data_IF_767740218956
#
_entry.id   IF_767740218956
#
_cell.length_a   1.000
_cell.length_b   1.000
_cell.length_c   1.000
_cell.angle_alpha   90.00
_cell.angle_beta   90.00
_cell.angle_gamma   90.00
#
_symmetry.space_group_name_H-M   'P 1'
#
loop_
_entity.id
_entity.type
_entity.pdbx_description
1 polymer ?
#
# COMPACT_ATOMS: atom_id res chain seq x y z
N UNK A 1 -28.03 4.52 -16.19
CA UNK A 1 -28.96 3.25 -15.32
C UNK A 1 -28.24 2.08 -15.22
N UNK A 2 -27.31 1.96 -14.69
CA UNK A 2 -27.20 0.39 -14.25
C UNK A 2 -27.04 0.38 -13.04
N UNK A 3 -27.55 -0.90 -12.20
CA UNK A 3 -27.76 -0.66 -10.87
C UNK A 3 -25.91 -1.01 -10.77
N UNK A 4 -25.96 -0.11 -9.07
CA UNK A 4 -24.97 -0.59 -8.46
C UNK A 4 -25.85 -1.83 -7.10
N UNK A 5 -24.97 -3.44 -7.07
CA UNK A 5 -25.51 -4.17 -6.37
C UNK A 5 -24.43 -3.59 -4.91
N UNK A 6 -25.51 -3.47 -3.69
CA UNK A 6 -24.99 -3.70 -2.62
C UNK A 6 -23.94 -5.15 -2.32
N UNK A 7 -22.73 -4.95 -1.88
CA UNK A 7 -22.10 -6.01 -1.26
C UNK A 7 -22.33 -6.24 0.15
N UNK A 8 -23.55 -6.29 1.01
CA UNK A 8 -23.64 -6.82 2.00
C UNK A 8 -23.27 -8.53 1.67
N UNK A 9 -22.08 -9.15 2.25
CA UNK A 9 -22.64 -10.39 2.78
C UNK A 9 -21.90 -11.12 3.12
N UNK A 10 -20.61 -11.52 3.83
CA UNK A 10 -20.23 -13.17 4.48
C UNK A 10 -18.73 -12.56 5.11
N UNK A 11 -18.82 -12.85 6.51
CA UNK A 11 -17.39 -13.01 7.18
C UNK A 11 -18.35 -14.30 8.32
N UNK A 12 -17.82 -14.91 7.75
CA UNK A 12 -18.52 -16.62 8.24
C UNK A 12 -17.25 -17.50 8.28
N UNK A 13 -16.51 -17.30 9.19
CA UNK A 13 -15.49 -18.88 9.91
C UNK A 13 -14.77 -17.98 11.13
N UNK A 14 -14.81 -18.40 12.26
CA UNK A 14 -15.45 -19.44 13.08
C UNK A 14 -16.04 -18.87 14.24
N UNK A 15 -16.69 -19.08 15.11
CA UNK A 15 -17.60 -19.77 16.23
C UNK A 15 -16.58 -20.96 16.77
N UNK A 16 -15.63 -20.57 18.11
CA UNK A 16 -15.23 -21.57 18.58
C UNK A 16 -15.68 -21.35 19.80
N UNK A 17 -16.91 -22.03 20.80
CA UNK A 17 -17.60 -21.78 21.79
C UNK A 17 -16.74 -21.52 23.07
N UNK A 18 -17.19 -20.66 23.96
CA UNK A 18 -17.81 -20.69 25.84
C UNK A 18 -18.75 -19.73 26.05
N UNK A 19 -19.59 -20.10 26.39
CA UNK A 19 -20.40 -18.87 26.60
C UNK A 19 -19.96 -19.31 28.58
N UNK A 20 -20.53 -17.91 28.56
CA UNK A 20 -20.80 -17.19 30.13
C UNK A 20 -22.18 -16.99 30.18
N UNK A 21 -22.88 -16.63 31.37
CA UNK A 21 -24.45 -16.19 31.23
C UNK A 21 -24.68 -15.03 31.39
N UNK A 22 -25.61 -14.36 30.64
CA UNK A 22 -26.35 -13.29 31.00
C UNK A 22 -26.48 -12.84 32.18
N UNK A 23 -26.19 -11.68 33.22
CA UNK A 23 -26.95 -11.07 34.39
C UNK A 23 -27.11 -9.49 33.60
N UNK A 24 -28.22 -9.28 33.59
CA UNK A 24 -29.10 -8.18 33.54
C UNK A 24 -28.64 -6.96 34.53
N UNK A 25 -27.89 -6.13 34.62
CA UNK A 25 -28.01 -5.03 35.73
C UNK A 25 -28.35 -3.71 34.73
N UNK A 26 -29.08 -2.97 35.77
CA UNK A 26 -30.06 -1.95 35.30
C UNK A 26 -29.32 -0.86 35.20
N UNK A 27 -30.53 0.26 34.15
CA UNK A 27 -30.33 1.53 33.91
C UNK A 27 -30.30 2.59 35.23
N UNK A 28 -29.04 2.62 35.26
CA UNK A 28 -28.81 4.51 35.35
C UNK A 28 -27.67 4.71 35.84
N UNK A 29 -26.48 5.47 35.76
CA UNK A 29 -25.01 6.28 35.56
C UNK A 29 -25.02 6.68 34.74
N UNK A 30 -24.70 7.44 33.98
CA UNK A 30 -23.75 8.59 33.10
C UNK A 30 -23.61 8.57 31.69
N UNK A 31 -23.95 9.09 31.20
CA UNK A 31 -23.75 9.41 29.60
C UNK A 31 -22.30 9.76 29.20
N UNK A 32 -21.28 8.79 29.85
CA UNK A 32 -19.72 8.81 29.35
C UNK A 32 -20.02 8.05 27.75
N UNK A 33 -19.28 8.80 26.61
CA UNK A 33 -18.68 8.47 25.68
C UNK A 33 -18.21 7.28 25.49
N UNK A 34 -18.19 6.50 24.78
CA UNK A 34 -17.53 5.27 24.68
C UNK A 34 -15.77 5.65 24.42
N UNK A 35 -15.42 5.69 25.85
CA UNK A 35 -14.05 5.73 25.97
C UNK A 35 -13.00 4.99 24.45
N UNK A 36 -12.87 5.76 23.42
CA UNK A 36 -11.84 5.10 22.19
C UNK A 36 -10.96 4.63 23.25
N UNK A 37 -10.20 3.65 22.87
CA UNK A 37 -9.16 2.36 23.61
C UNK A 37 -7.94 3.35 22.53
N UNK A 38 -7.16 3.36 23.37
CA UNK A 38 -5.66 4.32 23.37
C UNK A 38 -5.46 3.18 22.30
N UNK A 39 -4.96 3.75 20.88
CA UNK A 39 -4.61 2.67 19.56
C UNK A 39 -5.29 2.72 18.04
N UNK A 40 -7.13 2.76 18.11
CA UNK A 40 -8.37 3.30 17.80
C UNK A 40 -8.21 4.61 16.62
N UNK A 41 -7.91 4.20 15.22
CA UNK A 41 -8.08 5.28 14.06
C UNK A 41 -6.48 5.91 14.04
N UNK A 42 -5.42 5.30 14.14
CA UNK A 42 -4.21 5.67 14.54
C UNK A 42 -3.74 5.91 12.97
N UNK A 43 -2.72 7.00 13.01
CA UNK A 43 -2.38 7.18 11.72
C UNK A 43 -0.66 7.34 11.72
N UNK A 44 -0.03 6.39 10.77
CA UNK A 44 1.59 6.04 11.00
C UNK A 44 2.19 7.37 9.56
N UNK A 45 3.15 7.79 10.77
CA UNK A 45 3.41 8.83 9.85
C UNK A 45 4.83 8.61 9.66
N UNK A 46 5.46 7.90 9.27
CA UNK A 46 6.97 7.08 8.98
C UNK A 46 8.06 6.51 10.41
N UNK A 47 9.16 6.28 10.15
CA UNK A 47 10.41 6.50 10.83
C UNK A 47 10.73 7.82 11.35
N UNK A 48 11.34 8.25 12.63
CA UNK A 48 11.93 9.07 12.57
C UNK A 48 13.03 9.22 12.56
N UNK A 49 13.57 10.47 11.68
CA UNK A 49 14.79 10.57 11.33
C UNK A 49 14.97 10.16 10.04
N UNK A 50 13.73 9.53 9.38
CA UNK A 50 14.03 9.18 7.99
C UNK A 50 15.00 10.07 7.16
N UNK A 51 15.90 9.48 5.91
CA UNK A 51 17.04 9.55 5.22
C UNK A 51 18.51 10.11 6.33
N UNK A 52 18.04 10.37 7.67
CA UNK A 52 19.45 10.09 8.40
C UNK A 52 19.85 8.68 9.15
N UNK A 53 18.78 7.91 9.23
CA UNK A 53 19.00 6.85 10.27
C UNK A 53 19.71 5.48 8.90
N UNK A 54 20.33 4.64 9.18
CA UNK A 54 21.06 3.69 8.29
C UNK A 54 20.26 2.37 8.44
N UNK A 55 20.23 0.80 7.63
CA UNK A 55 20.40 -0.13 7.73
C UNK A 55 20.05 -0.89 8.46
N UNK A 56 21.59 -0.35 9.46
CA UNK A 56 22.33 -1.32 10.79
C UNK A 56 21.44 -1.16 11.95
N UNK A 57 20.51 0.44 12.13
CA UNK A 57 19.60 0.43 13.27
C UNK A 57 18.39 -0.05 12.85
N UNK A 58 17.79 -0.51 12.06
CA UNK A 58 16.41 -1.20 11.61
C UNK A 58 15.42 -2.02 12.95
N UNK A 59 16.25 -2.60 13.71
CA UNK A 59 15.61 -3.34 15.11
C UNK A 59 14.93 -2.07 15.47
N UNK A 60 16.04 -0.60 15.70
CA UNK A 60 16.38 -0.08 16.83
C UNK A 60 15.32 1.04 16.39
N UNK A 61 14.83 1.47 15.16
CA UNK A 61 13.97 2.56 14.61
C UNK A 61 13.13 2.86 15.39
N UNK A 62 12.80 4.31 15.34
CA UNK A 62 12.01 5.22 16.26
C UNK A 62 10.92 5.19 15.43
N UNK A 63 9.21 5.13 15.49
CA UNK A 63 8.45 5.05 14.38
C UNK A 63 6.96 6.27 14.92
N UNK A 64 6.99 7.04 13.63
CA UNK A 64 5.83 8.14 14.13
C UNK A 64 4.50 7.47 14.18
N UNK A 65 3.37 8.14 14.93
CA UNK A 65 2.55 7.96 14.79
C UNK A 65 1.44 9.17 15.58
N UNK A 66 0.38 9.10 14.90
CA UNK A 66 -0.41 10.17 15.46
C UNK A 66 -1.62 9.84 15.70
N UNK A 67 -1.73 10.10 17.25
CA UNK A 67 -2.34 9.23 18.65
C UNK A 67 -3.14 10.37 19.34
N UNK A 68 -4.65 10.05 18.96
CA UNK A 68 -5.42 11.01 20.06
C UNK A 68 -4.90 12.45 19.98
N UNK A 69 -4.98 13.12 18.73
CA UNK A 69 -4.69 14.61 18.51
C UNK A 69 -3.07 15.01 19.09
N UNK A 70 -2.14 14.08 18.95
CA UNK A 70 -1.26 14.00 19.00
C UNK A 70 0.01 13.21 18.38
N UNK A 71 1.14 13.98 17.54
CA UNK A 71 2.45 13.04 17.42
C UNK A 71 2.80 12.35 18.45
N UNK A 72 2.87 11.14 18.36
CA UNK A 72 3.79 10.10 19.16
C UNK A 72 4.80 9.65 18.70
N UNK A 73 5.87 8.81 19.12
CA UNK A 73 7.01 8.23 19.10
C UNK A 73 7.18 6.41 19.79
N UNK A 74 7.16 5.43 19.42
CA UNK A 74 6.93 4.39 19.70
C UNK A 74 8.08 3.51 19.02
N UNK A 75 8.89 2.35 19.55
CA UNK A 75 9.39 1.29 18.79
C UNK A 75 8.53 0.54 18.17
N UNK A 76 8.72 -0.88 17.30
CA UNK A 76 8.40 -1.83 17.09
C UNK A 76 9.42 -3.20 17.18
N UNK A 77 8.40 -4.19 17.34
CA UNK A 77 9.68 -5.56 17.59
C UNK A 77 10.13 -6.05 16.22
N UNK A 78 11.18 -6.21 15.81
CA UNK A 78 11.90 -6.73 14.65
C UNK A 78 11.13 -8.63 14.40
N UNK A 79 10.27 -9.28 15.20
CA UNK A 79 9.94 -10.20 15.09
C UNK A 79 11.13 -11.24 14.83
N UNK A 80 12.25 -11.57 15.56
CA UNK A 80 13.36 -12.15 14.89
C UNK A 80 13.71 -11.79 13.42
N UNK A 81 14.10 -10.68 13.18
CA UNK A 81 14.02 -9.67 11.86
C UNK A 81 13.34 -10.04 10.75
N UNK A 82 12.00 -10.73 11.07
CA UNK A 82 10.95 -10.41 9.98
C UNK A 82 10.03 -9.34 9.89
N UNK A 83 10.41 -8.59 10.98
CA UNK A 83 9.20 -7.34 10.64
C UNK A 83 8.26 -7.40 10.24
N UNK A 84 7.06 -8.31 11.06
CA UNK A 84 5.57 -8.31 10.79
C UNK A 84 5.06 -7.26 10.68
N UNK A 85 4.60 -6.48 11.43
CA UNK A 85 4.16 -5.72 11.85
C UNK A 85 5.14 -3.83 10.60
N UNK A 86 5.89 -3.68 10.10
CA UNK A 86 7.03 -2.81 9.51
C UNK A 86 6.17 -2.81 8.52
N UNK A 87 6.18 -4.37 8.01
CA UNK A 87 5.82 -4.90 6.34
C UNK A 87 3.95 -4.51 6.04
N UNK A 88 3.12 -4.16 7.04
CA UNK A 88 1.73 -3.90 6.86
C UNK A 88 1.69 -1.91 7.08
N UNK A 89 2.96 -0.92 7.81
CA UNK A 89 2.78 0.19 7.76
C UNK A 89 3.01 1.22 6.36
N UNK A 90 2.13 1.88 6.31
CA UNK A 90 2.16 3.12 4.63
C UNK A 90 1.79 4.22 5.44
N UNK A 91 2.60 5.08 5.13
CA UNK A 91 2.68 6.27 5.45
C UNK A 91 1.36 7.26 5.26
N UNK A 92 0.78 7.94 6.17
CA UNK A 92 -0.54 8.68 6.18
C UNK A 92 -1.84 7.68 5.96
N UNK A 93 -1.38 6.28 6.29
CA UNK A 93 -2.78 5.49 6.14
C UNK A 93 -2.97 5.11 7.98
N UNK A 94 -4.32 4.91 7.95
CA UNK A 94 -5.09 4.41 9.69
C UNK A 94 -5.14 3.27 9.73
N UNK A 95 -4.67 3.06 10.67
CA UNK A 95 -4.20 1.40 11.96
C UNK A 95 -5.39 1.86 13.52
N UNK A 96 -5.85 0.29 13.52
CA UNK A 96 -5.75 -0.13 15.07
C UNK A 96 -4.75 -0.66 15.10
N UNK A 97 -4.21 -0.25 16.53
CA UNK A 97 -3.13 -0.53 16.99
C UNK A 97 -2.93 -1.21 17.97
N UNK A 98 -2.07 -2.20 18.84
CA UNK A 98 -2.24 -2.18 20.06
C UNK A 98 -0.88 -1.73 20.82
N UNK A 99 -1.19 -0.90 21.58
CA UNK A 99 -0.08 0.17 22.54
C UNK A 99 0.44 -0.62 23.71
N UNK A 100 1.68 -1.17 23.95
CA UNK A 100 2.45 -1.69 25.39
C UNK A 100 3.63 -0.78 25.62
N UNK A 101 3.09 0.15 26.62
CA UNK A 101 4.52 0.86 27.04
C UNK A 101 5.04 2.10 26.03
N UNK A 102 5.59 2.05 25.64
CA UNK A 102 6.71 2.55 24.30
C UNK A 102 6.60 1.54 23.18
N UNK A 103 5.97 0.58 22.64
CA UNK A 103 6.34 0.09 21.67
C UNK A 103 4.60 -0.30 20.88
N UNK A 104 4.26 -0.45 19.81
CA UNK A 104 3.73 -1.33 19.36
C UNK A 104 3.54 -2.89 18.74
N UNK A 105 2.69 -3.32 19.26
CA UNK A 105 2.96 -4.96 19.86
C UNK A 105 1.67 -5.56 18.46
N UNK A 106 0.75 -4.71 17.73
CA UNK A 106 -0.09 -5.21 16.84
C UNK A 106 -0.40 -3.74 15.80
N UNK A 107 -0.29 -4.06 14.62
CA UNK A 107 -1.55 -3.06 13.57
C UNK A 107 -2.32 -3.61 12.41
N UNK A 108 -3.71 -3.23 12.41
CA UNK A 108 -4.63 -3.70 11.88
C UNK A 108 -4.34 -2.41 10.39
N UNK A 109 -4.36 -2.41 9.51
CA UNK A 109 -4.91 -1.34 8.18
C UNK A 109 -6.38 -0.99 8.59
N UNK A 110 -7.34 0.24 9.17
CA UNK A 110 -8.40 0.36 8.93
C UNK A 110 -8.79 1.59 7.29
N UNK A 111 -9.72 0.89 7.12
CA UNK A 111 -10.71 1.20 5.94
C UNK A 111 -11.32 2.12 6.56
N UNK A 112 -11.93 2.47 7.47
CA UNK A 112 -12.97 3.40 8.31
C UNK A 112 -14.42 3.19 7.98
N UNK A 113 -15.23 3.40 8.57
CA UNK A 113 -16.30 3.10 8.23
C UNK A 113 -17.11 3.71 6.85
N UNK A 114 -16.98 4.89 6.30
CA UNK A 114 -17.29 5.34 5.23
C UNK A 114 -15.64 6.18 4.55
N UNK A 115 -15.54 5.83 3.67
CA UNK A 115 -14.33 6.48 2.72
C UNK A 115 -15.37 7.01 1.01
N UNK A 116 -14.96 8.02 0.85
CA UNK A 116 -15.55 8.64 -0.69
C UNK A 116 -14.89 10.09 -0.45
N UNK A 117 -15.68 10.68 -1.46
CA UNK A 117 -15.74 11.52 -2.12
C UNK A 117 -16.98 12.94 -1.22
N UNK A 118 -16.67 14.27 -0.91
CA UNK A 118 -17.31 15.46 -0.48
C UNK A 118 -18.11 15.85 -1.23
N UNK A 119 -19.59 15.37 -1.66
CA UNK A 119 -20.33 15.96 -2.63
C UNK A 119 -21.11 17.28 -2.15
N UNK A 120 -21.13 17.39 -0.84
CA UNK A 120 -21.87 17.93 -0.52
C UNK A 120 -21.37 18.80 1.00
N UNK A 121 -21.47 19.23 1.62
CA UNK A 121 -20.69 20.34 2.88
C UNK A 121 -21.61 21.42 2.84
N UNK A 122 -22.53 21.26 4.27
CA UNK A 122 -23.73 22.56 4.42
C UNK A 122 -23.96 22.78 6.43
N UNK A 123 -24.48 23.30 6.72
CA UNK A 123 -24.81 23.60 8.24
C UNK A 123 -26.42 23.43 7.62
N UNK A 124 -26.68 22.54 8.52
CA UNK A 124 -28.83 22.68 7.92
C UNK A 124 -29.38 23.40 8.88
N UNK A 125 -31.39 23.46 8.96
CA UNK A 125 -31.22 24.56 9.30
C UNK A 125 -31.83 24.49 11.21
N UNK A 126 -30.93 23.90 11.50
CA UNK A 126 -31.36 23.22 12.86
C UNK A 126 -29.93 23.88 13.60
N UNK A 127 -28.57 24.02 12.90
CA UNK A 127 -27.65 24.46 12.81
C UNK A 127 -26.64 23.79 13.04
N UNK A 128 -26.81 22.17 12.78
CA UNK A 128 -26.09 20.99 12.86
C UNK A 128 -25.04 20.99 11.39
N UNK A 129 -23.67 20.88 11.33
CA UNK A 129 -23.04 20.38 10.70
C UNK A 129 -23.14 18.71 10.04
N UNK A 130 -23.47 19.37 8.62
CA UNK A 130 -23.84 18.14 7.79
C UNK A 130 -22.66 18.14 6.05
N UNK A 131 -22.29 16.77 6.44
CA UNK A 131 -21.43 16.25 4.91
C UNK A 131 -22.53 15.43 4.15
N UNK A 132 -22.14 15.06 2.89
CA UNK A 132 -22.70 14.22 2.00
C UNK A 132 -21.49 13.48 1.29
N UNK A 133 -21.13 12.30 1.70
CA UNK A 133 -19.78 11.20 1.06
C UNK A 133 -20.70 10.38 0.22
N UNK A 134 -20.11 10.37 -1.07
CA UNK A 134 -20.78 10.17 -2.36
C UNK A 134 -22.45 10.39 -2.23
N UNK A 135 -22.97 9.13 -1.84
CA UNK A 135 -24.33 9.46 -2.08
C UNK A 135 -25.13 9.50 -0.35
N UNK A 136 -24.39 9.28 -0.08
CA UNK A 136 -25.01 9.14 1.58
C UNK A 136 -24.44 10.64 2.75
N UNK A 137 -25.52 10.89 3.11
CA UNK A 137 -25.80 11.60 4.30
C UNK A 137 -25.29 11.83 5.79
N UNK A 138 -24.11 12.69 6.59
CA UNK A 138 -24.14 12.25 7.90
C UNK A 138 -23.88 13.55 8.76
N UNK A 139 -24.84 13.34 9.71
CA UNK A 139 -24.22 14.37 10.79
C UNK A 139 -22.87 14.56 11.10
N UNK A 140 -22.22 15.58 11.47
CA UNK A 140 -21.33 15.75 12.28
C UNK A 140 -21.05 16.20 13.70
N UNK A 141 -20.68 15.62 14.68
CA UNK A 141 -20.55 16.24 16.09
C UNK A 141 -20.16 17.23 15.97
N UNK A 142 -20.66 18.05 16.99
CA UNK A 142 -19.99 19.06 17.43
C UNK A 142 -18.55 19.19 18.00
N UNK A 143 -18.54 18.38 18.63
CA UNK A 143 -16.95 17.72 19.50
C UNK A 143 -16.04 16.74 18.26
N UNK A 144 -16.78 16.46 17.46
CA UNK A 144 -15.66 15.64 16.50
C UNK A 144 -14.50 16.28 15.66
N UNK A 145 -13.34 15.19 16.12
CA UNK A 145 -12.24 15.72 15.76
C UNK A 145 -11.80 15.21 13.85
N UNK A 146 -11.51 16.64 13.73
CA UNK A 146 -11.42 16.62 11.99
C UNK A 146 -9.93 17.37 11.84
N UNK A 147 -9.38 16.29 10.86
CA UNK A 147 -7.94 15.82 10.19
C UNK A 147 -7.86 16.37 9.18
N UNK A 148 -6.91 16.63 8.68
CA UNK A 148 -6.29 16.83 7.66
C UNK A 148 -4.66 16.07 7.11
N UNK A 149 -4.26 15.07 6.71
CA UNK A 149 -3.44 13.68 6.40
C UNK A 149 -2.76 14.13 4.92
N UNK A 150 -1.05 14.73 5.48
CA UNK A 150 -0.73 14.64 3.78
C UNK A 150 0.45 13.86 3.95
N UNK A 151 0.03 12.73 2.99
CA UNK A 151 1.38 11.83 3.02
C UNK A 151 2.83 12.42 1.25
N UNK A 152 3.54 12.55 2.38
CA UNK A 152 5.02 12.44 1.49
C UNK A 152 5.92 12.09 2.17
N UNK A 153 6.75 11.73 1.14
CA UNK A 153 8.28 11.02 1.22
C UNK A 153 9.14 11.75 2.66
N UNK A 154 9.50 11.01 3.36
CA UNK A 154 9.61 11.54 5.13
C UNK A 154 8.89 11.91 5.62
N UNK A 155 7.56 11.33 5.63
CA UNK A 155 6.75 10.44 6.24
C UNK A 155 5.47 11.81 6.50
N UNK A 156 4.55 11.23 6.65
CA UNK A 156 2.98 12.29 7.04
C UNK A 156 2.87 12.54 7.79
N UNK A 157 1.93 14.06 7.78
CA UNK A 157 1.88 14.68 8.51
C UNK A 157 -0.11 14.83 8.92
N UNK A 158 -0.59 15.45 10.27
CA UNK A 158 -1.52 15.33 10.77
C UNK A 158 -1.92 16.71 11.12
N UNK A 159 -2.83 17.22 10.44
CA UNK A 159 -3.16 18.94 11.16
C UNK A 159 -4.42 18.98 11.39
N UNK A 160 -5.12 19.57 12.39
CA UNK A 160 -6.37 19.95 12.80
C UNK A 160 -6.99 21.15 12.01
N UNK A 161 -8.12 20.50 11.22
CA UNK A 161 -8.86 21.33 10.27
C UNK A 161 -10.03 21.76 11.41
N UNK A 162 -10.99 22.73 10.20
CA UNK A 162 -12.37 23.09 10.51
C UNK A 162 -13.33 22.75 9.81
N UNK A 163 -14.38 22.26 10.05
CA UNK A 163 -15.28 22.25 9.17
C UNK A 163 -15.87 23.03 8.12
N UNK A 164 -15.54 24.18 8.30
CA UNK A 164 -15.48 25.32 7.07
C UNK A 164 -14.40 25.52 5.91
N UNK A 165 -13.36 24.46 6.28
CA UNK A 165 -12.12 23.78 5.71
C UNK A 165 -12.40 22.91 4.80
N UNK A 166 -13.83 22.25 5.00
CA UNK A 166 -14.11 20.95 4.06
C UNK A 166 -14.87 21.71 2.64
N UNK A 167 -14.80 21.17 1.55
CA UNK A 167 -14.85 21.92 0.01
C UNK A 167 -15.85 20.41 -0.19
N UNK A 168 -16.29 20.46 -1.55
CA UNK A 168 -16.96 19.59 -2.49
C UNK A 168 -15.27 18.93 -3.09
N UNK A 169 -15.63 17.97 -3.18
CA UNK A 169 -14.95 16.76 -4.56
C UNK A 169 -13.37 16.98 -3.85
N UNK A 170 -13.29 17.03 -2.33
CA UNK A 170 -12.39 16.65 -1.52
C UNK A 170 -12.36 15.02 -1.14
N UNK A 171 -11.66 14.15 -0.88
CA UNK A 171 -12.01 12.87 -0.52
C UNK A 171 -11.53 12.91 1.20
N UNK A 172 -12.49 11.86 1.66
CA UNK A 172 -12.49 11.54 3.53
C UNK A 172 -12.69 10.42 3.56
N UNK A 173 -12.73 10.32 4.67
CA UNK A 173 -12.78 9.15 5.84
C UNK A 173 -13.12 9.21 6.83
N UNK A 174 -14.38 8.64 7.37
CA UNK A 174 -14.85 9.16 8.13
C UNK A 174 -15.65 7.91 9.67
N UNK A 175 -15.43 7.84 10.26
CA UNK A 175 -15.51 7.14 11.56
C UNK A 175 -17.10 8.03 12.12
N UNK A 176 -17.69 6.69 12.51
CA UNK A 176 -18.98 7.01 13.10
C UNK A 176 -19.50 6.50 14.42
N UNK A 177 -20.14 7.21 15.02
CA UNK A 177 -21.05 6.15 16.66
C UNK A 177 -22.48 5.82 15.78
N UNK A 178 -22.91 4.81 16.80
CA UNK A 178 -23.48 3.78 16.84
C UNK A 178 -25.18 4.67 15.36
N UNK A 179 -25.40 5.96 15.68
CA UNK A 179 -26.05 6.73 15.37
C UNK A 179 -26.09 7.52 14.04
N UNK A 180 -24.72 7.16 13.23
CA UNK A 180 -24.44 7.23 11.89
C UNK A 180 -24.07 9.04 12.12
N UNK A 181 -23.33 9.47 13.30
CA UNK A 181 -22.68 10.90 13.89
C UNK A 181 -21.62 10.63 13.15
N UNK A 182 -20.76 11.76 12.56
CA UNK A 182 -19.06 11.36 12.84
C UNK A 182 -18.56 11.99 13.86
N UNK A 183 -17.82 11.30 14.35
CA UNK A 183 -17.11 11.58 15.34
C UNK A 183 -15.33 11.43 15.51
N UNK A 184 -14.91 11.58 14.53
CA UNK A 184 -13.70 11.66 13.34
C UNK A 184 -13.93 12.24 12.51
N UNK A 185 -12.87 12.81 11.42
CA UNK A 185 -13.16 12.83 9.78
C UNK A 185 -11.74 13.39 9.45
N UNK A 186 -10.50 12.54 8.58
CA UNK A 186 -9.59 12.56 8.03
C UNK A 186 -10.09 12.82 6.63
N UNK A 187 -9.44 13.92 6.19
CA UNK A 187 -9.34 14.66 4.73
C UNK A 187 -8.08 13.89 4.44
N UNK A 188 -7.79 13.25 3.53
CA UNK A 188 -6.75 12.44 3.20
C UNK A 188 -7.16 12.14 1.27
N UNK A 189 -5.89 11.62 0.64
CA UNK A 189 -6.33 11.03 -0.66
C UNK A 189 -7.34 9.79 -0.77
N UNK A 190 -7.98 10.32 -1.59
CA UNK A 190 -8.42 8.01 -1.53
C UNK A 190 -8.66 7.95 -2.89
N UNK A 191 -7.90 7.02 -3.51
CA UNK A 191 -8.00 6.52 -5.34
C UNK A 191 -9.57 6.56 -5.83
N UNK A 192 -9.12 6.54 -6.64
CA UNK A 192 -10.40 6.31 -8.02
C UNK A 192 -10.33 4.98 -7.90
N UNK A 193 -11.72 3.87 -7.85
CA UNK A 193 -11.37 2.59 -8.28
C UNK A 193 -10.97 2.25 -9.34
N UNK A 194 -9.80 1.69 -10.40
CA UNK A 194 -9.46 0.75 -11.16
C UNK A 194 -9.40 -0.10 -11.94
N UNK A 195 -9.62 -0.21 -12.62
CA UNK A 195 -10.15 -1.71 -13.86
C UNK A 195 -8.98 -1.52 -14.62
N UNK A 196 -7.84 -2.60 -14.57
CA UNK A 196 -7.27 -3.06 -15.70
C UNK A 196 -8.10 -3.18 -16.80
N UNK A 197 -7.63 -2.72 -18.07
CA UNK A 197 -8.35 -2.77 -19.15
C UNK A 197 -7.90 -4.59 -19.96
N UNK A 198 -6.34 -4.58 -19.38
CA UNK A 198 -5.62 -6.09 -19.60
C UNK A 198 -5.25 -6.83 -18.33
N UNK A 199 -5.49 -7.86 -17.92
CA UNK A 199 -5.47 -8.55 -16.80
C UNK A 199 -5.53 -10.10 -17.20
N UNK A 200 -4.67 -11.02 -16.22
CA UNK A 200 -4.47 -12.03 -15.57
C UNK A 200 -5.83 -13.06 -15.08
N UNK A 201 -5.67 -14.34 -14.98
CA UNK A 201 -6.55 -15.02 -14.15
C UNK A 201 -5.31 -16.07 -13.09
N UNK A 202 -5.96 -15.26 -11.88
CA UNK A 202 -4.74 -16.25 -11.39
C UNK A 202 -4.71 -17.36 -11.69
N UNK A 203 -3.49 -17.73 -11.05
CA UNK A 203 -3.18 -19.62 -11.04
C UNK A 203 -3.06 -20.02 -12.34
N UNK A 204 -3.58 -19.76 -13.18
CA UNK A 204 -3.53 -20.06 -14.68
C UNK A 204 -2.62 -20.07 -15.40
N UNK A 205 -1.87 -21.23 -15.51
CA UNK A 205 -0.05 -21.54 -15.72
C UNK A 205 0.11 -21.36 -17.34
N UNK A 206 -0.11 -20.41 -17.92
CA UNK A 206 -0.01 -20.06 -19.64
C UNK A 206 0.56 -19.21 -20.03
N UNK A 207 1.11 -19.41 -21.10
CA UNK A 207 2.38 -18.09 -21.50
C UNK A 207 0.85 -17.00 -22.30
N UNK A 208 0.25 -16.87 -22.42
CA UNK A 208 -1.11 -16.02 -22.14
C UNK A 208 -1.23 -15.30 -21.53
N UNK A 209 -1.34 -15.70 -20.58
CA UNK A 209 -2.05 -15.86 -19.36
C UNK A 209 -0.80 -14.80 -18.63
N UNK A 210 0.34 -15.20 -18.41
CA UNK A 210 1.54 -14.60 -17.90
C UNK A 210 2.07 -13.57 -18.24
N UNK A 211 1.65 -12.73 -20.09
CA UNK A 211 1.81 -11.82 -20.82
C UNK A 211 0.73 -10.76 -20.49
N UNK A 212 -0.68 -11.26 -20.28
CA UNK A 212 -1.82 -10.60 -19.97
C UNK A 212 -1.67 -10.08 -18.33
N UNK A 213 -1.34 -11.09 -16.97
CA UNK A 213 -0.66 -10.48 -15.80
C UNK A 213 0.21 -9.47 -16.10
N UNK A 214 1.13 -9.60 -16.51
CA UNK A 214 2.12 -8.45 -16.66
C UNK A 214 2.09 -7.45 -17.42
N UNK A 215 1.24 -7.22 -17.98
CA UNK A 215 0.36 -6.32 -18.79
C UNK A 215 -0.40 -5.21 -17.55
N UNK A 216 -1.53 -5.60 -16.48
CA UNK A 216 -2.30 -5.29 -15.49
C UNK A 216 -1.68 -3.58 -15.00
N UNK A 217 -0.53 -3.81 -14.55
CA UNK A 217 0.10 -2.64 -13.60
C UNK A 217 0.78 -1.57 -14.72
N UNK A 218 -0.23 -1.90 -16.29
CA UNK A 218 1.08 -0.87 -17.14
C UNK A 218 -0.07 0.55 -17.27
N UNK A 219 0.20 1.70 -17.23
CA UNK A 219 -0.48 2.60 -16.44
C UNK A 219 -1.00 3.14 -15.47
N UNK A 220 -0.76 2.58 -14.71
CA UNK A 220 -1.47 2.28 -12.74
C UNK A 220 -0.51 2.17 -11.72
N UNK A 221 0.66 2.04 -12.18
CA UNK A 221 1.98 1.72 -11.09
C UNK A 221 2.89 2.73 -11.43
N UNK A 222 3.89 2.98 -10.34
CA UNK A 222 5.18 3.88 -10.57
C UNK A 222 6.39 3.00 -10.27
N UNK A 223 7.37 3.14 -10.89
CA UNK A 223 8.95 3.10 -10.61
C UNK A 223 9.05 3.37 -9.19
N UNK A 224 9.68 2.79 -8.13
CA UNK A 224 10.32 3.06 -7.12
C UNK A 224 11.50 1.74 -6.69
N UNK A 225 12.35 1.94 -6.44
CA UNK A 225 13.53 1.08 -6.34
C UNK A 225 13.54 0.79 -4.78
N UNK A 226 13.39 -0.43 -4.84
CA UNK A 226 13.13 -1.21 -3.70
C UNK A 226 11.75 -1.58 -3.73
N UNK A 227 10.56 -0.71 -4.57
CA UNK A 227 9.44 -0.68 -4.65
C UNK A 227 8.91 -2.45 -4.88
N UNK A 228 7.69 -2.87 -3.54
CA UNK A 228 7.49 -4.20 -3.30
C UNK A 228 8.42 -5.34 -3.56
N UNK A 229 9.75 -4.83 -2.13
CA UNK A 229 10.38 -6.14 -1.62
C UNK A 229 10.36 -6.16 -0.31
N UNK A 230 10.11 -6.97 0.56
CA UNK A 230 9.84 -6.67 1.85
C UNK A 230 10.77 -5.46 2.90
N UNK A 231 10.34 -5.32 3.50
CA UNK A 231 10.63 -4.06 4.45
C UNK A 231 12.45 -4.59 4.87
N UNK A 232 12.79 -5.62 5.18
CA UNK A 232 14.35 -6.14 5.17
C UNK A 232 15.01 -6.14 4.00
N UNK A 233 14.34 -6.18 2.63
CA UNK A 233 15.32 -5.78 1.63
C UNK A 233 15.95 -7.33 0.88
N UNK A 234 14.78 -8.58 0.80
CA UNK A 234 15.11 -9.81 1.01
C UNK A 234 13.84 -10.73 0.15
N UNK A 235 13.03 -10.22 0.34
CA UNK A 235 12.06 -11.37 -0.69
C UNK A 235 11.17 -10.56 -1.12
N UNK A 236 9.89 -10.78 -1.09
CA UNK A 236 8.72 -9.96 -1.44
C UNK A 236 7.72 -9.37 0.01
N UNK A 237 7.39 -8.33 -0.22
CA UNK A 237 6.40 -7.47 0.33
C UNK A 237 5.11 -8.66 0.06
N UNK A 238 3.79 -7.78 1.03
CA UNK A 238 2.58 -8.24 1.05
C UNK A 238 1.99 -7.93 -0.08
N UNK A 239 2.46 -6.29 -1.04
CA UNK A 239 2.16 -5.84 -2.15
C UNK A 239 2.60 -7.07 -3.69
N UNK A 240 3.43 -7.70 -3.55
CA UNK A 240 4.19 -8.18 -4.43
C UNK A 240 3.18 -9.50 -4.63
N UNK A 241 2.69 -9.48 -3.65
CA UNK A 241 1.84 -11.56 -2.89
C UNK A 241 0.68 -10.95 -2.84
N UNK A 242 0.08 -9.71 -3.67
CA UNK A 242 -1.31 -9.51 -3.80
C UNK A 242 -1.74 -10.51 -5.08
N UNK A 243 -2.98 -10.69 -5.12
CA UNK A 243 -3.54 -11.24 -6.21
C UNK A 243 -3.91 -10.15 -6.98
N UNK A 244 -4.02 -9.98 -8.07
CA UNK A 244 -4.38 -8.46 -8.82
C UNK A 244 -3.23 -7.63 -8.11
N UNK A 245 -3.82 -5.98 -8.92
CA UNK A 245 -2.72 -5.41 -8.10
C UNK A 245 -3.20 -4.71 -6.57
N UNK A 246 -1.96 -4.85 -5.93
CA UNK A 246 -1.91 -3.90 -4.69
C UNK A 246 -2.72 -2.71 -4.77
N UNK A 247 -3.70 -2.26 -3.84
CA UNK A 247 -4.29 -1.06 -3.51
C UNK A 247 -3.42 -0.18 -3.77
N UNK A 248 -2.65 -0.47 -2.57
CA UNK A 248 -1.55 1.09 -2.19
C UNK A 248 -0.32 0.81 -3.66
N UNK A 249 -0.06 0.43 -4.80
CA UNK A 249 0.31 0.95 -6.15
C UNK A 249 -0.91 1.83 -6.97
N UNK A 250 -2.03 1.76 -7.03
CA UNK A 250 -3.15 2.46 -7.12
C UNK A 250 -3.34 3.62 -6.38
N UNK A 251 -3.24 3.24 -4.93
CA UNK A 251 -3.10 5.04 -4.29
C UNK A 251 -2.01 5.72 -4.43
N UNK A 252 -0.29 5.19 -4.89
CA UNK A 252 0.47 5.88 -5.00
C UNK A 252 0.77 6.30 -6.35
N UNK A 253 0.13 5.91 -7.52
CA UNK A 253 0.39 6.01 -8.81
C UNK A 253 -0.62 7.25 -9.08
N UNK A 254 -2.00 7.28 -8.24
CA UNK A 254 -3.21 8.42 -8.70
C UNK A 254 -2.54 9.65 -7.83
N UNK A 255 -1.86 9.45 -6.34
CA UNK A 255 -1.69 10.63 -5.63
C UNK A 255 0.01 11.61 -6.22
N UNK A 256 0.37 10.83 -7.24
CA UNK A 256 1.35 11.70 -8.13
C UNK A 256 0.78 12.14 -9.04
N UNK A 257 1.82 13.27 -9.38
CA UNK A 257 1.61 14.21 -10.45
C UNK A 257 2.72 14.18 -11.69
N UNK A 258 2.97 14.97 -12.60
CA UNK A 258 4.18 14.98 -13.29
C UNK A 258 5.48 15.46 -13.11
N UNK A 259 5.68 15.97 -11.54
CA UNK A 259 6.72 16.11 -10.96
C UNK A 259 7.22 15.09 -9.97
N UNK A 260 6.46 14.14 -10.26
CA UNK A 260 7.00 12.90 -9.59
C UNK A 260 8.73 12.54 -9.74
N UNK A 261 9.20 12.28 -8.57
CA UNK A 261 10.47 11.76 -8.48
C UNK A 261 10.86 10.77 -7.49
N UNK A 262 10.96 9.29 -8.06
CA UNK A 262 11.15 8.64 -6.76
C UNK A 262 12.69 9.02 -5.86
N UNK A 263 13.64 9.91 -6.52
CA UNK A 263 14.64 9.67 -6.13
C UNK A 263 15.09 11.62 -5.95
N UNK A 264 15.28 11.94 -4.53
CA UNK A 264 15.61 13.03 -4.58
C UNK A 264 17.15 13.35 -3.88
N UNK A 265 17.69 13.37 -4.41
CA UNK A 265 19.52 13.33 -4.24
C UNK A 265 19.85 14.59 -2.96
N UNK A 266 18.93 16.37 -3.30
CA UNK A 266 19.26 17.20 -2.76
C UNK A 266 18.96 16.93 -0.93
N UNK A 267 17.40 16.41 -1.03
CA UNK A 267 17.05 16.11 0.46
C UNK A 267 16.36 14.65 0.93
N UNK A 268 17.80 13.81 0.64
CA UNK A 268 17.23 12.46 1.38
C UNK A 268 16.32 12.24 2.05
N UNK A 269 15.96 13.08 3.37
CA UNK A 269 14.62 13.06 3.80
C UNK A 269 13.49 12.91 3.06
N UNK A 270 12.93 13.20 1.82
CA UNK A 270 11.92 13.96 0.98
C UNK A 270 12.33 13.12 -0.11
N UNK A 271 12.65 11.82 -0.07
CA UNK A 271 12.90 10.65 -1.02
C UNK A 271 12.37 9.61 -1.00
N UNK A 272 11.69 9.01 -2.54
CA UNK A 272 11.33 7.90 -1.97
C UNK A 272 12.40 6.69 -2.20
N UNK A 273 13.55 7.15 -2.87
CA UNK A 273 14.34 6.02 -2.55
C UNK A 273 15.82 5.80 -1.74
N UNK A 274 15.59 4.92 -1.07
CA UNK A 274 15.97 4.20 0.11
C UNK A 274 17.51 4.61 0.30
N UNK A 275 18.27 5.90 0.53
CA UNK A 275 18.98 6.00 0.90
C UNK A 275 19.88 5.63 2.55
N UNK A 276 20.97 5.21 2.34
CA UNK A 276 21.71 4.11 3.63
C UNK A 276 20.85 2.78 3.12
N UNK A 277 20.38 1.98 2.22
CA UNK A 277 19.99 1.07 2.09
C UNK A 277 18.77 0.60 2.82
N UNK A 278 18.01 1.24 3.21
CA UNK A 278 17.11 0.95 3.63
C UNK A 278 15.39 1.17 3.21
N UNK A 279 14.44 0.47 2.51
CA UNK A 279 13.10 0.45 1.83
C UNK A 279 12.47 1.07 3.02
N UNK A 280 11.70 2.13 2.93
CA UNK A 280 10.61 2.80 3.64
C UNK A 280 9.91 2.26 2.87
N UNK A 281 9.68 2.59 1.37
CA UNK A 281 8.39 2.92 0.60
C UNK A 281 8.36 1.54 -0.32
N UNK A 282 8.41 0.43 0.46
CA UNK A 282 8.00 -0.94 -0.23
C UNK A 282 6.82 -1.00 -0.75
N UNK A 283 5.32 -0.37 -0.01
CA UNK A 283 4.38 -0.67 -0.64
C UNK A 283 3.84 0.38 -1.65
N UNK A 284 4.80 1.21 -2.41
CA UNK A 284 4.60 2.11 -2.92
C UNK A 284 5.71 1.69 -4.56
N UNK A 285 4.64 1.40 -5.16
CA UNK A 285 4.92 1.31 -6.64
C UNK A 285 6.15 0.06 -6.64
N UNK A 286 6.36 -0.38 -7.54
CA UNK A 286 7.09 -1.54 -8.14
C UNK A 286 8.55 -1.61 -8.80
N UNK A 287 9.57 -2.31 -8.76
CA UNK A 287 10.51 -2.27 -9.35
C UNK A 287 11.13 -3.58 -10.07
N UNK A 288 12.17 -3.41 -11.10
CA UNK A 288 12.15 -4.32 -12.08
C UNK A 288 12.34 -5.90 -11.69
N UNK A 289 12.43 -6.70 -10.32
CA UNK A 289 12.35 -7.67 -9.56
C UNK A 289 10.91 -8.20 -9.39
N UNK A 290 10.50 -7.18 -8.58
CA UNK A 290 9.18 -7.07 -8.01
C UNK A 290 8.07 -7.17 -9.23
N UNK A 291 8.48 -6.72 -10.32
CA UNK A 291 7.47 -6.78 -11.22
C UNK A 291 7.37 -7.98 -12.28
N UNK A 292 8.64 -8.48 -12.44
CA UNK A 292 8.49 -10.09 -12.49
C UNK A 292 8.09 -10.89 -11.48
N UNK A 293 8.66 -10.51 -10.20
CA UNK A 293 8.03 -11.21 -9.15
C UNK A 293 6.52 -11.72 -8.90
N UNK A 294 5.89 -10.49 -8.75
CA UNK A 294 4.59 -10.50 -8.57
C UNK A 294 4.04 -10.69 -10.07
N UNK A 295 4.49 -10.73 -11.04
CA UNK A 295 3.57 -11.15 -12.53
C UNK A 295 4.00 -12.98 -12.40
N UNK A 296 4.71 -13.36 -11.86
CA UNK A 296 5.07 -15.04 -11.25
C UNK A 296 4.04 -15.43 -10.27
N UNK A 297 3.97 -14.17 -9.54
CA UNK A 297 3.11 -14.93 -7.85
C UNK A 297 1.66 -14.73 -8.19
N UNK A 298 1.07 -14.25 -9.41
CA UNK A 298 -0.14 -13.94 -10.08
C UNK A 298 -0.53 -15.20 -10.94
N UNK A 299 0.45 -15.38 -11.30
CA UNK A 299 0.14 -17.05 -12.68
C UNK A 299 0.38 -18.30 -11.47
N UNK A 300 1.09 -18.11 -10.60
CA UNK A 300 1.52 -19.14 -9.59
C UNK A 300 0.66 -19.89 -8.78
N UNK A 301 -0.10 -18.64 -8.05
CA UNK A 301 -1.02 -18.54 -6.64
C UNK A 301 -2.76 -18.04 -7.15
N UNK A 302 -3.24 -18.34 -6.31
CA UNK A 302 -4.85 -17.90 -6.40
C UNK A 302 -5.36 -17.16 -5.14
N UNK A 303 -4.36 -17.11 -4.26
CA UNK A 303 -4.80 -16.77 -2.94
C UNK A 303 -3.48 -15.43 -2.27
N UNK A 304 -3.94 -14.44 -2.03
CA UNK A 304 -3.22 -13.47 -1.19
C UNK A 304 -2.59 -13.97 0.12
N UNK A 305 -0.69 -13.46 -0.04
CA UNK A 305 -0.01 -13.94 0.98
C UNK A 305 0.62 -12.65 1.79
N UNK A 306 1.17 -12.93 2.86
CA UNK A 306 1.93 -11.93 3.81
C UNK A 306 3.45 -12.19 3.76
N UNK A 307 4.33 -11.77 4.29
CA UNK A 307 5.86 -11.78 4.43
C UNK A 307 5.38 -13.03 5.47
N UNK A 308 5.08 -12.92 6.54
CA UNK A 308 5.16 -14.08 7.77
C UNK A 308 4.27 -15.44 7.27
N UNK A 309 3.93 -15.80 6.37
CA UNK A 309 3.37 -17.22 5.42
C UNK A 309 4.43 -17.72 4.11
N UNK A 310 5.47 -16.55 3.27
CA UNK A 310 5.92 -16.94 2.04
C UNK A 310 7.11 -16.00 1.81
N UNK A 311 7.65 -16.57 1.42
CA UNK A 311 9.04 -15.27 0.93
C UNK A 311 8.08 -14.94 -0.38
N UNK A 312 7.49 -15.46 -1.36
CA UNK A 312 7.21 -14.81 -2.67
C UNK A 312 8.27 -15.05 -3.73
N UNK A 313 8.26 -14.04 -4.87
CA UNK A 313 8.94 -14.60 -5.98
C UNK A 313 10.23 -13.42 -6.37
N UNK A 314 9.78 -12.15 -5.35
CA UNK A 314 11.02 -11.26 -5.82
C UNK A 314 12.28 -11.45 -4.94
N UNK A 315 13.21 -11.02 -5.68
CA UNK A 315 14.51 -11.61 -4.87
C UNK A 315 15.52 -10.85 -6.36
N UNK A 316 16.80 -10.85 -5.95
CA UNK A 316 18.18 -9.82 -6.83
C UNK A 316 17.60 -10.17 -8.64
N UNK A 317 17.43 -9.01 -8.60
CA UNK A 317 17.13 -8.96 -10.38
C UNK A 317 18.47 -9.79 -11.18
N UNK A 318 19.47 -9.80 -10.99
CA UNK A 318 20.81 -10.65 -11.29
C UNK A 318 21.08 -11.91 -11.22
N UNK A 319 20.08 -12.94 -10.49
CA UNK A 319 19.99 -13.79 -10.11
C UNK A 319 18.58 -14.22 -10.40
N UNK A 320 17.15 -13.76 -10.61
CA UNK A 320 16.08 -14.16 -10.59
C UNK A 320 15.44 -15.44 -11.73
N UNK A 321 15.97 -15.00 -13.15
CA UNK A 321 16.06 -15.59 -14.12
C UNK A 321 16.21 -17.54 -13.66
N UNK A 322 17.66 -17.07 -13.41
CA UNK A 322 18.77 -18.27 -13.10
C UNK A 322 17.81 -19.24 -11.86
N UNK A 323 16.94 -18.36 -10.91
CA UNK A 323 16.36 -18.97 -9.68
C UNK A 323 15.24 -19.90 -10.29
N UNK A 324 14.33 -19.24 -11.57
CA UNK A 324 13.29 -19.63 -11.64
C UNK A 324 13.29 -21.04 -12.68
N UNK A 325 14.37 -20.90 -13.07
CA UNK A 325 14.83 -22.07 -14.24
C UNK A 325 15.61 -23.11 -13.33
N UNK A 326 16.27 -23.16 -12.09
CA UNK A 326 17.48 -23.90 -11.61
C UNK A 326 17.01 -24.35 -10.55
N UNK A 327 16.62 -23.68 -9.57
CA UNK A 327 15.40 -23.63 -8.24
C UNK A 327 14.33 -24.21 -8.69
N UNK A 328 13.71 -23.21 -9.04
CA UNK A 328 11.59 -23.46 -9.17
C UNK A 328 11.55 -24.54 -10.44
N UNK A 329 12.40 -24.72 -11.23
CA UNK A 329 12.23 -25.91 -12.25
C UNK A 329 11.20 -25.22 -13.51
N UNK A 330 11.03 -23.99 -13.37
CA UNK A 330 9.98 -24.10 -14.38
C UNK A 330 10.52 -23.28 -15.72
N UNK A 331 11.95 -23.44 -16.12
CA UNK A 331 12.18 -23.39 -17.65
C UNK A 331 13.22 -23.65 -17.68
N UNK A 332 14.63 -23.33 -18.67
CA UNK A 332 15.97 -23.67 -19.12
C UNK A 332 16.63 -22.61 -18.99
N UNK A 333 17.84 -22.77 -18.68
CA UNK A 333 18.68 -21.11 -18.84
C UNK A 333 20.05 -21.48 -19.54
N UNK A 334 20.16 -20.46 -20.23
CA UNK A 334 21.38 -20.46 -21.03
C UNK A 334 21.97 -18.68 -20.83
N UNK A 335 22.95 -18.49 -21.00
CA UNK A 335 24.28 -17.77 -20.94
C UNK A 335 25.05 -17.46 -22.15
N UNK A 336 24.32 -17.76 -24.01
CA UNK A 336 25.02 -18.10 -24.63
C UNK A 336 25.12 -16.44 -25.09
N UNK A 337 26.74 -16.26 -25.66
CA UNK A 337 27.02 -14.73 -25.81
C UNK A 337 28.01 -14.75 -27.43
N UNK A 338 27.82 -14.00 -28.09
CA UNK A 338 27.14 -12.71 -27.66
C UNK A 338 25.77 -12.90 -27.66
N UNK A 339 24.78 -12.13 -27.45
CA UNK A 339 23.31 -12.37 -27.10
C UNK A 339 22.87 -11.93 -28.21
N UNK A 340 22.16 -12.91 -28.86
CA UNK A 340 21.45 -12.58 -30.25
C UNK A 340 19.70 -12.44 -30.24
N UNK A 341 19.13 -11.66 -30.58
CA UNK A 341 17.45 -11.83 -30.75
C UNK A 341 17.22 -12.84 -30.76
N UNK A 342 17.36 -13.98 -31.67
CA UNK A 342 17.33 -15.56 -32.13
C UNK A 342 17.44 -16.15 -30.69
N UNK A 343 18.03 -15.56 -29.53
CA UNK A 343 18.06 -16.59 -28.39
C UNK A 343 17.02 -16.33 -27.74
N UNK A 344 15.70 -15.43 -27.85
CA UNK A 344 15.14 -14.89 -27.30
C UNK A 344 13.28 -15.81 -28.06
N UNK A 345 12.39 -16.11 -26.58
CA UNK A 345 11.41 -16.40 -26.98
C UNK A 345 10.38 -15.57 -26.17
N UNK A 346 9.33 -15.51 -26.88
CA UNK A 346 8.03 -15.29 -25.91
C UNK A 346 7.76 -15.36 -24.38
N UNK A 347 7.95 -14.97 -23.14
CA UNK A 347 7.66 -15.18 -22.00
C UNK A 347 9.25 -15.18 -21.04
N UNK A 348 10.18 -15.46 -22.01
CA UNK A 348 11.71 -15.52 -21.49
C UNK A 348 11.93 -14.43 -20.67
N UNK A 349 12.03 -14.43 -19.02
CA UNK A 349 13.32 -13.51 -18.32
C UNK A 349 14.26 -13.60 -18.56
N UNK A 350 15.10 -12.14 -18.41
CA UNK A 350 16.56 -12.32 -18.97
C UNK A 350 16.67 -11.46 -17.34
N UNK A 351 17.66 -11.59 -16.88
CA UNK A 351 18.56 -10.91 -15.70
C UNK A 351 19.66 -10.52 -16.04
N UNK A 352 20.49 -9.57 -15.47
CA UNK A 352 21.46 -8.71 -16.10
C UNK A 352 21.87 -7.98 -14.71
N UNK A 353 22.81 -7.09 -14.37
CA UNK A 353 23.20 -7.07 -13.37
C UNK A 353 22.18 -5.67 -12.90
N UNK A 354 21.97 -5.92 -12.15
CA UNK A 354 21.13 -5.16 -11.54
C UNK A 354 19.41 -4.63 -12.09
N UNK A 355 19.09 -5.25 -12.88
CA UNK A 355 17.95 -5.38 -14.05
C UNK A 355 17.38 -6.59 -14.58
N UNK A 356 16.31 -7.02 -14.72
CA UNK A 356 15.63 -8.23 -15.13
C UNK A 356 14.27 -7.58 -15.97
N UNK A 357 13.75 -8.70 -16.95
CA UNK A 357 13.02 -7.81 -17.73
C UNK A 357 11.88 -9.69 -18.19
N UNK A 358 11.14 -8.78 -19.06
CA UNK A 358 9.96 -10.23 -19.37
C UNK A 358 10.29 -10.01 -21.40
N UNK A 359 10.49 -10.70 -21.99
CA UNK A 359 10.54 -11.47 -23.19
C UNK A 359 9.21 -10.92 -23.87
N UNK A 360 8.84 -9.99 -24.42
CA UNK A 360 7.30 -10.23 -25.31
C UNK A 360 7.28 -11.11 -26.98
N UNK A 361 8.53 -10.31 -27.22
CA UNK A 361 8.48 -10.90 -28.60
C UNK A 361 9.66 -10.16 -29.30
N UNK A 362 10.26 -10.74 -30.42
CA UNK A 362 11.02 -10.19 -31.40
C UNK A 362 10.44 -9.45 -32.37
N UNK A 363 11.48 -7.79 -33.60
CA UNK A 363 10.66 -7.85 -34.39
C UNK A 363 11.55 -8.21 -35.64
N UNK A 364 10.81 -7.59 -36.68
CA UNK A 364 11.59 -7.62 -37.95
C UNK A 364 12.82 -7.67 -38.56
N UNK A 365 13.33 -6.64 -37.21
CA UNK A 365 14.87 -5.75 -37.46
C UNK A 365 16.07 -6.37 -36.60
N UNK A 366 15.44 -7.28 -35.77
CA UNK A 366 15.95 -7.71 -34.78
C UNK A 366 15.79 -7.38 -32.98
N UNK A 367 14.95 -6.02 -33.14
CA UNK A 367 14.97 -5.59 -31.96
C UNK A 367 13.73 -6.40 -30.76
N UNK A 368 13.87 -6.56 -29.80
CA UNK A 368 12.95 -6.89 -29.18
C UNK A 368 12.01 -5.94 -28.25
N UNK A 369 11.13 -6.26 -27.96
CA UNK A 369 9.67 -6.08 -27.42
C UNK A 369 9.87 -6.53 -25.80
N UNK A 370 10.20 -5.54 -25.01
CA UNK A 370 9.85 -6.09 -23.40
C UNK A 370 9.04 -5.71 -22.15
N UNK A 371 9.01 -6.45 -21.53
CA UNK A 371 8.27 -5.81 -20.30
C UNK A 371 9.26 -5.38 -19.36
N UNK A 372 9.06 -4.31 -18.71
CA UNK A 372 9.92 -4.18 -17.37
C UNK A 372 9.55 -2.96 -16.46
N UNK A 373 9.61 -2.73 -15.31
CA UNK A 373 9.53 -1.86 -14.62
C UNK A 373 11.18 -1.34 -14.25
N UNK A 374 11.37 0.16 -14.85
CA UNK A 374 12.40 0.88 -14.92
C UNK A 374 12.60 2.32 -14.55
N UNK A 375 13.61 2.90 -14.08
CA UNK A 375 13.23 4.30 -14.22
C UNK A 375 13.41 5.06 -15.38
N UNK A 376 12.25 5.89 -15.24
CA UNK A 376 12.00 6.51 -16.56
C UNK A 376 12.31 7.99 -16.69
N UNK A 377 13.62 8.65 -17.75
CA UNK A 377 13.52 10.24 -17.40
C UNK A 377 12.04 11.20 -17.59
N UNK A 378 12.46 11.99 -16.37
CA UNK A 378 11.61 12.58 -16.34
C UNK A 378 11.02 13.59 -17.03
N UNK A 379 9.51 13.83 -17.48
CA UNK A 379 8.69 14.78 -18.08
C UNK A 379 9.06 16.11 -17.83
N UNK A 380 9.34 16.32 -16.93
CA UNK A 380 9.35 17.57 -16.55
C UNK A 380 10.85 18.43 -16.13
N UNK A 381 11.93 17.38 -16.37
CA UNK A 381 13.16 17.72 -16.85
C UNK A 381 14.03 17.49 -15.34
N UNK A 382 13.06 17.12 -13.99
CA UNK A 382 13.22 17.03 -12.95
C UNK A 382 14.76 16.11 -12.65
N UNK A 383 15.63 15.95 -12.00
CA UNK A 383 16.44 14.37 -11.68
C UNK A 383 15.55 13.62 -10.56
N UNK A 384 15.98 12.39 -10.93
CA UNK A 384 15.84 11.46 -10.27
C UNK A 384 14.61 10.77 -10.85
N UNK A 385 14.02 10.62 -12.27
CA UNK A 385 12.42 10.56 -12.83
C UNK A 385 12.45 8.74 -12.26
N UNK A 386 11.20 8.67 -12.22
CA UNK A 386 10.11 7.13 -11.72
C UNK A 386 9.46 6.91 -13.05
#
# INVERSE_FOLDING_TARGET
MKQKLCALLLSASMLSSLAVPAFAVDASETNALPSQTPGEDVVYLGVENYGKVTKDEKETFKHRFFVDGAEKTFTIPADGGKFEIQNKLQEGYIYDVTIDGDQITAAEMEEGDVAGVLTKVWTDDDGDWRIKVDNESFTINKDAELYDITSKAGGATVQDIKFNELKQNETVRIVVDSDDHVTKLFRMFIAEDYTAPVSGVPGKQTLKNFLATALTPVGTSLYVYGGSWDWQDVNSSNQAMTIGLSQSWIDFFQSQDANYTYKNSANPSESYYPHNAWNQYYYAGIDCSAFVGWSVYNVMNTEDSTVADNTGYVMSATKQAKNFAEVQKWGTWSQEKPFKPEHFQTGDIFSMNGHVWICLGKCEDGSLVILHSTPSDSINGQGGGG
#
